data_IF_862237061376
#
_entry.id   IF_862237061376
#
_cell.length_a   1.000
_cell.length_b   1.000
_cell.length_c   1.000
_cell.angle_alpha   90.00
_cell.angle_beta   90.00
_cell.angle_gamma   90.00
#
_symmetry.space_group_name_H-M   'P 1'
#
loop_
_entity.id
_entity.type
_entity.pdbx_description
1 polymer ?
#
# COMPACT_ATOMS: atom_id res chain seq x y z
N UNK A 1 3.55 -22.04 -4.14
CA UNK A 1 4.33 -20.76 -4.30
C UNK A 1 3.20 -20.36 -3.11
N UNK A 2 3.33 -20.19 -1.94
CA UNK A 2 3.05 -19.73 -0.61
C UNK A 2 2.29 -18.77 -0.55
N UNK A 3 1.03 -18.70 0.26
CA UNK A 3 0.06 -17.30 0.87
C UNK A 3 1.52 -16.61 1.21
N UNK A 4 0.88 -15.17 0.93
CA UNK A 4 1.84 -13.87 1.43
C UNK A 4 0.73 -12.85 2.17
N UNK A 5 1.27 -12.80 2.73
CA UNK A 5 0.12 -11.53 3.38
C UNK A 5 0.17 -10.26 3.66
N UNK A 6 1.23 -9.91 2.45
CA UNK A 6 1.32 -8.52 2.24
C UNK A 6 2.58 -8.54 1.40
N UNK A 7 2.89 -7.67 0.18
CA UNK A 7 3.54 -7.26 -0.78
C UNK A 7 3.79 -6.39 -1.81
N UNK A 8 4.95 -5.88 -2.60
CA UNK A 8 4.31 -5.28 -3.79
C UNK A 8 5.60 -5.64 -4.86
N UNK A 9 5.06 -5.34 -5.86
CA UNK A 9 5.52 -5.70 -7.25
C UNK A 9 6.29 -4.47 -7.80
N UNK A 10 7.00 -4.18 -8.97
CA UNK A 10 7.45 -3.16 -9.81
C UNK A 10 8.69 -2.63 -8.99
N UNK A 11 9.40 -1.62 -9.52
CA UNK A 11 10.22 -1.14 -9.06
C UNK A 11 10.02 0.08 -8.02
N UNK A 12 8.57 0.16 -7.28
CA UNK A 12 8.46 0.79 -6.32
C UNK A 12 8.36 -0.20 -5.24
N UNK A 13 8.67 -1.18 -5.41
CA UNK A 13 8.62 -2.70 -4.10
C UNK A 13 9.70 -2.40 -3.89
N UNK A 14 10.75 -1.98 -3.85
CA UNK A 14 11.98 -1.44 -3.51
C UNK A 14 12.09 -0.46 -2.44
N UNK A 15 11.11 -0.02 -2.43
CA UNK A 15 10.97 1.35 -1.62
C UNK A 15 10.22 0.87 -0.32
N UNK A 16 8.66 0.43 -0.60
CA UNK A 16 7.55 0.29 -0.07
C UNK A 16 7.49 -1.13 1.09
N UNK A 17 8.43 -2.22 0.57
CA UNK A 17 8.49 -3.26 1.12
C UNK A 17 8.34 -2.98 2.56
N UNK A 18 9.84 -2.47 2.68
CA UNK A 18 10.45 -2.30 4.37
C UNK A 18 9.14 -1.44 5.11
N UNK A 19 8.27 -1.07 4.51
CA UNK A 19 7.85 -0.01 5.14
C UNK A 19 6.07 -0.63 5.60
N UNK A 20 5.81 -2.26 4.68
CA UNK A 20 5.41 -2.62 4.92
C UNK A 20 5.37 -3.95 6.13
N UNK A 21 7.01 -4.39 6.12
CA UNK A 21 7.67 -4.90 6.76
C UNK A 21 7.86 -4.53 8.40
N UNK A 22 7.43 -3.29 8.44
CA UNK A 22 7.35 -2.56 9.87
C UNK A 22 6.37 -2.13 10.33
N UNK A 23 5.61 -2.06 9.81
CA UNK A 23 3.71 -1.58 10.29
C UNK A 23 2.78 -2.53 9.81
N UNK A 24 2.89 -3.76 9.41
CA UNK A 24 2.20 -5.09 9.36
C UNK A 24 2.05 -5.71 11.08
N UNK A 25 0.84 -6.23 11.33
CA UNK A 25 0.21 -7.03 12.39
C UNK A 25 -0.64 -7.70 12.23
N UNK A 26 -0.98 -8.87 12.53
CA UNK A 26 -2.28 -9.73 12.21
C UNK A 26 -3.47 -9.14 12.47
N UNK A 27 -3.57 -8.49 13.40
CA UNK A 27 -4.79 -7.60 13.52
C UNK A 27 -5.35 -6.04 13.03
N UNK A 28 -4.36 -5.79 12.24
CA UNK A 28 -4.83 -4.76 11.09
C UNK A 28 -6.30 -4.26 10.77
N UNK A 29 -6.43 -3.22 11.23
CA UNK A 29 -7.69 -2.71 10.85
C UNK A 29 -7.90 -1.81 9.42
N UNK A 30 -8.69 -1.02 8.76
CA UNK A 30 -9.20 -0.23 7.94
C UNK A 30 -8.22 0.44 7.62
N UNK A 31 -8.45 1.47 8.85
CA UNK A 31 -7.66 2.88 9.26
C UNK A 31 -6.39 2.89 9.28
N UNK A 32 -5.91 2.09 9.68
CA UNK A 32 -3.99 1.06 10.10
C UNK A 32 -3.55 1.37 8.65
N UNK A 33 -4.35 0.42 7.59
CA UNK A 33 -3.91 0.19 6.82
C UNK A 33 -3.98 1.12 5.55
N UNK A 34 -5.19 1.59 5.72
CA UNK A 34 -4.96 3.55 4.51
C UNK A 34 -3.91 3.93 5.28
N UNK A 35 -3.63 3.88 6.32
CA UNK A 35 -2.27 4.59 7.11
C UNK A 35 -1.19 4.07 6.70
N UNK A 36 -0.79 2.78 6.53
CA UNK A 36 0.22 1.86 6.61
C UNK A 36 0.28 3.08 4.46
N UNK A 37 -0.60 2.92 3.44
CA UNK A 37 -0.92 2.79 1.91
C UNK A 37 0.03 4.36 1.97
N UNK A 38 -1.04 5.63 2.78
CA UNK A 38 -0.40 6.61 2.78
C UNK A 38 1.06 7.00 2.97
N UNK A 39 2.01 6.44 4.06
CA UNK A 39 3.08 6.15 4.13
C UNK A 39 4.09 5.50 3.03
N UNK A 40 3.55 4.25 2.13
CA UNK A 40 4.08 4.08 1.50
C UNK A 40 4.51 5.03 0.00
N UNK A 41 3.00 5.75 -0.16
CA UNK A 41 3.11 6.93 -1.51
C UNK A 41 3.66 8.04 -1.22
N UNK A 42 3.97 8.31 0.27
CA UNK A 42 4.85 9.41 0.71
C UNK A 42 6.22 8.89 0.22
N UNK A 43 6.54 8.05 0.67
CA UNK A 43 7.78 7.25 0.43
C UNK A 43 8.19 7.18 -1.45
N UNK A 44 7.27 6.76 -1.87
CA UNK A 44 7.74 7.16 -3.11
C UNK A 44 7.35 7.99 -4.09
N UNK A 45 6.77 9.12 -3.21
CA UNK A 45 6.81 10.56 -3.64
C UNK A 45 7.98 11.52 -3.56
N UNK A 46 8.52 10.52 -2.61
CA UNK A 46 9.93 11.32 -1.69
C UNK A 46 11.12 10.74 -2.70
N UNK A 47 10.79 9.69 -2.76
CA UNK A 47 12.28 9.03 -3.96
C UNK A 47 12.25 8.09 -4.76
N UNK A 48 11.29 7.79 -5.37
CA UNK A 48 10.94 7.23 -6.66
C UNK A 48 11.34 8.37 -7.61
N UNK A 49 11.69 7.73 -8.70
CA UNK A 49 12.37 8.50 -9.84
C UNK A 49 11.13 8.80 -10.96
N UNK A 50 10.17 8.42 -10.97
CA UNK A 50 8.80 8.84 -11.25
C UNK A 50 7.98 9.33 -10.47
N UNK A 51 7.69 10.57 -10.64
CA UNK A 51 6.45 11.36 -9.48
C UNK A 51 5.30 10.70 -9.70
N UNK A 52 4.59 9.56 -9.30
CA UNK A 52 3.58 9.11 -9.58
C UNK A 52 2.40 10.06 -8.46
N UNK A 53 1.52 10.36 -8.84
CA UNK A 53 0.43 11.17 -7.97
C UNK A 53 -0.90 10.98 -8.02
N UNK A 54 -0.93 9.61 -8.91
CA UNK A 54 -2.52 9.22 -8.55
C UNK A 54 -1.99 7.93 -8.42
N UNK A 55 -3.63 7.49 -7.03
CA UNK A 55 -3.40 5.86 -6.59
C UNK A 55 -4.82 5.26 -6.89
N UNK A 56 -4.66 4.30 -7.23
CA UNK A 56 -6.41 3.31 -6.59
C UNK A 56 -5.99 2.35 -6.02
N UNK A 57 -6.81 2.84 -4.82
CA UNK A 57 -7.05 1.65 -3.94
C UNK A 57 -7.98 0.29 -4.26
N UNK A 58 -8.27 -0.95 -3.71
CA UNK A 58 -9.28 -1.64 -4.02
C UNK A 58 -9.31 -2.34 -2.30
N UNK A 59 -10.52 -1.83 -1.52
CA UNK A 59 -10.32 -2.89 -0.49
C UNK A 59 -11.94 -3.89 -0.52
N UNK A 60 -11.37 -5.12 -0.41
CA UNK A 60 -12.23 -5.86 -0.07
C UNK A 60 -12.81 -6.41 1.42
N UNK A 61 -14.06 -6.72 1.41
CA UNK A 61 -14.34 -7.07 2.54
C UNK A 61 -15.73 -7.77 2.49
N UNK A 62 -15.80 -8.85 2.85
CA UNK A 62 -17.47 -9.69 3.17
C UNK A 62 -17.65 -9.64 1.20
N UNK A 63 -16.94 -10.23 0.75
CA UNK A 63 -17.77 -10.10 -1.01
C UNK A 63 -17.87 -8.89 -1.07
N UNK A 64 -17.37 -7.60 -0.90
CA UNK A 64 -17.91 -6.63 -1.26
C UNK A 64 -16.42 -5.92 -1.72
N UNK A 65 -16.51 -5.39 -3.02
CA UNK A 65 -15.30 -4.56 -3.48
C UNK A 65 -15.55 -3.11 -3.84
N UNK A 66 -14.73 -2.16 -2.74
CA UNK A 66 -14.51 -0.46 -3.00
C UNK A 66 -13.50 0.36 -3.64
N UNK A 67 -13.47 0.81 -4.54
CA UNK A 67 -12.99 1.49 -5.16
C UNK A 67 -12.52 2.81 -4.84
N UNK A 68 -11.10 3.36 -4.16
CA UNK A 68 -11.10 4.23 -4.28
C UNK A 68 -10.11 4.79 -4.87
N UNK A 69 -10.06 6.41 -5.39
CA UNK A 69 -9.05 7.08 -6.23
C UNK A 69 -8.34 7.95 -5.43
N UNK A 70 -6.85 7.88 -5.18
CA UNK A 70 -6.38 9.12 -3.65
C UNK A 70 -5.55 9.79 -5.07
N UNK A 71 -5.38 10.90 -4.96
CA UNK A 71 -4.57 11.97 -5.24
C UNK A 71 -3.55 12.65 -4.01
N UNK A 72 -2.09 12.76 -4.46
CA UNK A 72 -1.10 13.21 -3.27
C UNK A 72 -0.35 14.16 -4.29
#
# INVERSE_FOLDING_TARGET
MDAINKGAHGYGAYLVNAILDKYYHENINLEEALLIFKKCFEELKKRFLLTQVNYELRIMANDKVESQYVTI
#
